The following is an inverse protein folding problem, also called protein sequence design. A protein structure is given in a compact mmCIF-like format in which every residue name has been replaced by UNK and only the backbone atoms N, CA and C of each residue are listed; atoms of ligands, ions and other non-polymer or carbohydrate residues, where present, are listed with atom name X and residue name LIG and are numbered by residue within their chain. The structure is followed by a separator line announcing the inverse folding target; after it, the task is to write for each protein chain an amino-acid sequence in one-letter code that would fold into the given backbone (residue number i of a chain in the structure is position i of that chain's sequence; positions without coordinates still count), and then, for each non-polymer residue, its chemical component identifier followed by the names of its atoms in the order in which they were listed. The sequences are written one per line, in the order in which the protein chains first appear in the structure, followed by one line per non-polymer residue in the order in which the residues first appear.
data_IF_608015020758
#
_entry.id   IF_608015020758
#
_cell.length_a   1.000
_cell.length_b   1.000
_cell.length_c   1.000
_cell.angle_alpha   90.00
_cell.angle_beta   90.00
_cell.angle_gamma   90.00
#
_symmetry.space_group_name_H-M   'P 1'
#
loop_
_entity.id
_entity.type
_entity.pdbx_description
1 polymer ?
#
# COMPACT_ATOMS: atom_id res chain seq x y z
N UNK A 1 -9.84 -4.37 -3.21
CA UNK A 1 -8.71 -3.13 -3.46
C UNK A 1 -8.77 -2.68 -1.57
N UNK A 2 -9.27 -1.78 -1.16
CA UNK A 2 -9.17 -1.40 0.30
C UNK A 2 -9.04 -3.08 1.27
N UNK A 3 -9.54 -4.04 1.08
CA UNK A 3 -9.90 -4.68 1.99
C UNK A 3 -7.93 -5.76 2.22
N UNK A 4 -7.71 -5.80 0.83
CA UNK A 4 -5.83 -6.04 0.97
C UNK A 4 -5.16 -5.40 1.48
N UNK A 5 -5.35 -3.81 1.09
CA UNK A 5 -4.93 -2.88 1.67
C UNK A 5 -4.59 -2.75 3.45
N UNK A 6 -5.93 -2.88 4.08
CA UNK A 6 -5.77 -3.07 5.41
C UNK A 6 -5.41 -4.37 5.65
N UNK A 7 -5.10 -5.58 5.21
CA UNK A 7 -4.88 -6.66 5.30
C UNK A 7 -3.28 -6.28 5.61
N UNK A 8 -2.76 -6.18 4.61
CA UNK A 8 -1.67 -6.08 4.81
C UNK A 8 -0.64 -5.18 5.10
N UNK A 9 -1.22 -3.97 5.34
CA UNK A 9 -0.69 -3.01 6.36
C UNK A 9 -0.59 -3.12 7.83
N UNK A 10 -2.20 -4.37 8.04
CA UNK A 10 -1.95 -4.62 9.13
C UNK A 10 -3.52 -3.18 10.58
N UNK A 11 -4.21 -3.05 9.14
CA UNK A 11 -4.87 -2.01 10.03
C UNK A 11 -6.23 -2.02 9.92
N UNK A 12 -7.16 -0.94 10.04
CA UNK A 12 -8.31 -1.15 10.33
C UNK A 12 -9.17 -0.81 8.75
N UNK A 13 -9.98 -1.20 8.00
CA UNK A 13 -10.50 -0.87 6.88
C UNK A 13 -11.01 0.99 6.63
N UNK A 14 -11.46 1.11 7.72
CA UNK A 14 -12.17 2.45 8.13
C UNK A 14 -11.07 3.62 7.78
N UNK A 15 -9.53 3.23 8.06
CA UNK A 15 -8.01 3.79 7.83
C UNK A 15 -7.81 4.17 6.41
N UNK A 16 -8.18 3.55 5.43
CA UNK A 16 -8.36 2.92 3.90
C UNK A 16 -9.32 3.33 3.03
N UNK A 17 -9.26 4.92 2.00
CA UNK A 17 -9.88 5.26 1.00
C UNK A 17 -9.09 5.30 0.04
N UNK A 18 -10.09 4.89 -0.79
CA UNK A 18 -9.87 5.22 -2.57
C UNK A 18 -10.35 6.21 -3.16
N UNK A 19 -9.36 6.74 -4.04
CA UNK A 19 -9.66 8.03 -4.60
C UNK A 19 -10.00 7.58 -6.42
N UNK A 20 -10.89 8.08 -7.47
CA UNK A 20 -11.12 7.99 -8.42
C UNK A 20 -9.84 7.61 -9.43
N UNK A 21 -9.88 6.25 -10.32
CA UNK A 21 -9.00 5.79 -11.11
C UNK A 21 -8.47 7.58 -12.18
N UNK A 22 -7.35 7.56 -12.09
CA UNK A 22 -6.76 8.67 -13.10
C UNK A 22 -5.27 8.47 -13.00
N UNK A 23 -5.23 8.97 -14.93
CA UNK A 23 -3.57 8.25 -15.73
C UNK A 23 -3.33 9.69 -15.14
N UNK A 24 -2.64 10.56 -14.50
CA UNK A 24 -1.89 11.43 -13.78
C UNK A 24 -1.79 10.45 -12.50
N UNK A 25 -2.19 9.78 -11.56
CA UNK A 25 -1.85 8.85 -10.58
C UNK A 25 -1.00 7.83 -11.04
N UNK A 26 -1.63 6.81 -12.48
CA UNK A 26 -1.65 5.65 -12.63
C UNK A 26 -1.58 5.63 -14.03
N UNK A 27 -0.68 6.44 -14.78
CA UNK A 27 -0.32 5.95 -15.93
C UNK A 27 -0.63 4.54 -16.74
N UNK A 28 -0.52 4.54 -17.79
CA UNK A 28 -0.26 3.57 -19.06
C UNK A 28 -1.21 1.46 -17.93
N UNK A 29 -2.15 2.12 -17.80
CA UNK A 29 -3.02 0.99 -17.33
C UNK A 29 -3.93 0.00 -18.41
N UNK A 30 -3.86 -1.46 -18.00
CA UNK A 30 -4.57 -2.08 -18.77
C UNK A 30 -5.97 -1.65 -18.65
N UNK A 31 -7.19 -2.15 -19.67
CA UNK A 31 -8.95 -1.73 -19.22
C UNK A 31 -9.06 -2.86 -18.39
N UNK A 32 -9.83 -2.26 -17.72
CA UNK A 32 -10.56 -3.35 -16.69
C UNK A 32 -11.43 -4.08 -17.19
N UNK A 33 -10.34 -5.36 -17.70
CA UNK A 33 -11.40 -6.64 -18.98
C UNK A 33 -10.79 -7.95 -18.44
N UNK A 34 -11.64 -9.03 -18.90
CA UNK A 34 -11.41 -10.24 -18.71
C UNK A 34 -10.77 -10.88 -17.32
N UNK A 35 -11.98 -10.64 -16.50
CA UNK A 35 -12.05 -10.90 -15.06
C UNK A 35 -10.58 -11.30 -14.14
N UNK A 36 -9.58 -10.62 -14.94
CA UNK A 36 -8.22 -10.55 -14.20
C UNK A 36 -8.12 -9.33 -13.40
N UNK A 37 -8.87 -8.07 -13.46
CA UNK A 37 -8.62 -6.52 -12.66
C UNK A 37 -8.12 -6.87 -11.35
N UNK A 38 -8.71 -7.61 -10.19
CA UNK A 38 -8.60 -8.27 -8.99
C UNK A 38 -7.08 -8.74 -8.58
N UNK A 39 -7.00 -10.02 -10.23
CA UNK A 39 -5.57 -10.86 -10.05
C UNK A 39 -4.62 -9.53 -10.63
N UNK A 40 -4.71 -8.98 -10.95
CA UNK A 40 -3.78 -7.75 -11.37
C UNK A 40 -3.21 -6.78 -10.59
N UNK A 41 -4.08 -5.96 -10.24
CA UNK A 41 -4.09 -4.66 -9.39
C UNK A 41 -3.82 -5.48 -7.81
N UNK A 42 -4.48 -6.01 -7.59
CA UNK A 42 -4.27 -7.10 -6.26
C UNK A 42 -2.88 -6.68 -5.68
N UNK A 43 -1.98 -7.95 -6.53
CA UNK A 43 -0.40 -8.13 -6.33
C UNK A 43 0.24 -6.64 -6.46
N UNK A 44 -0.21 -6.12 -7.31
CA UNK A 44 0.62 -4.74 -7.64
C UNK A 44 0.29 -4.21 -6.21
N UNK A 45 -0.74 -3.59 -6.06
CA UNK A 45 -1.15 -3.21 -3.81
C UNK A 45 -0.24 -3.48 -3.19
N UNK A 46 -0.18 -5.02 -3.36
CA UNK A 46 0.55 -5.67 -2.30
C UNK A 46 2.20 -5.13 -2.40
N UNK A 47 2.66 -5.51 -3.24
CA UNK A 47 3.99 -4.68 -3.66
C UNK A 47 4.04 -3.55 -3.18
N UNK A 48 3.18 -2.57 -3.36
CA UNK A 48 3.27 -1.33 -3.02
C UNK A 48 3.46 -1.04 -1.37
N UNK A 49 2.50 -2.40 -0.42
CA UNK A 49 2.07 -2.19 1.08
C UNK A 49 3.56 -2.85 1.53
N UNK A 50 4.25 -3.46 1.06
CA UNK A 50 5.51 -4.76 1.44
C UNK A 50 6.47 -3.32 1.25
N UNK A 51 6.57 -2.94 0.49
CA UNK A 51 7.33 -1.12 0.36
C UNK A 51 7.42 -0.42 1.26
N UNK A 52 6.14 -0.08 2.00
CA UNK A 52 5.86 0.38 2.83
C UNK A 52 6.23 -0.04 4.01
N UNK A 53 5.66 -1.35 4.18
CA UNK A 53 6.15 -2.10 5.31
C UNK A 53 7.28 -2.29 5.78
N UNK A 54 7.94 -2.65 4.90
CA UNK A 54 10.05 -2.47 5.34
C UNK A 54 10.57 -1.36 5.24
N UNK A 55 9.91 -0.17 4.81
CA UNK A 55 10.16 1.64 5.21
C UNK A 55 10.14 1.81 6.77
N UNK A 56 8.68 1.21 7.11
CA UNK A 56 8.69 1.16 8.30
C UNK A 56 8.82 0.14 9.45
N UNK A 57 9.64 -0.59 8.98
CA UNK A 57 9.93 -2.13 9.47
C UNK A 57 10.73 -1.76 10.84
N UNK A 58 11.76 -0.40 10.57
CA UNK A 58 13.15 0.04 11.68
C UNK A 58 12.64 0.53 13.27
N UNK A 59 11.47 1.24 12.65
CA UNK A 59 10.35 2.07 13.55
C UNK A 59 9.33 1.09 14.22
N UNK A 60 8.57 -0.06 13.78
CA UNK A 60 7.94 -1.26 14.44
C UNK A 60 8.97 -2.01 14.96
N UNK A 61 9.78 -2.27 14.89
CA UNK A 61 10.83 -2.69 16.14
C UNK A 61 11.56 -1.93 17.04
N UNK A 62 11.74 -0.47 16.95
CA UNK A 62 12.07 0.16 18.42
C UNK A 62 11.10 0.30 18.87
N UNK A 63 9.39 0.52 18.71
CA UNK A 63 8.73 0.97 18.90
C UNK A 63 7.20 0.07 18.63
N UNK A 64 7.25 -1.20 19.27
CA UNK A 64 6.29 -2.23 19.05
C UNK A 64 4.83 -2.04 19.95
N UNK A 65 5.01 -1.61 20.53
CA UNK A 65 3.54 -1.02 21.48
C UNK A 65 3.11 0.26 20.48
N UNK A 66 3.36 0.89 19.10
CA UNK A 66 3.19 2.61 19.21
C UNK A 66 1.40 1.50 18.08
N UNK A 67 0.38 2.63 18.20
CA UNK A 67 -0.75 2.67 17.42
C UNK A 67 -0.19 3.66 15.98
N UNK A 68 -0.92 2.81 15.34
CA UNK A 68 -0.96 2.91 13.64
C UNK A 68 -0.76 4.61 13.30
N UNK A 69 -1.21 5.46 14.02
CA UNK A 69 -1.23 6.77 14.16
C UNK A 69 0.25 7.56 14.93
N UNK A 70 0.75 6.90 16.07
CA UNK A 70 1.73 7.37 16.53
C UNK A 70 2.93 7.06 15.73
N UNK A 71 2.86 5.45 15.16
CA UNK A 71 4.01 5.01 14.20
C UNK A 71 4.14 6.34 13.21
N UNK A 72 2.96 6.21 12.09
CA UNK A 72 3.20 7.31 10.96
C UNK A 72 3.53 8.71 11.47
N UNK A 73 3.49 9.20 12.35
CA UNK A 73 3.37 10.57 13.07
C UNK A 73 4.91 10.58 13.18
N UNK A 74 5.82 9.28 14.20
CA UNK A 74 7.02 9.05 14.41
C UNK A 74 7.86 8.78 12.72
N UNK A 75 7.24 8.39 12.14
CA UNK A 75 8.01 8.12 10.44
C UNK A 75 7.86 9.34 9.50
N UNK A 76 7.27 10.47 9.98
CA UNK A 76 7.12 11.77 9.54
C UNK A 76 8.17 12.33 10.18
N UNK A 77 8.59 12.24 11.36
CA UNK A 77 9.58 12.90 11.67
C UNK A 77 10.95 12.60 11.70
N UNK A 78 11.33 10.96 11.66
CA UNK A 78 12.30 10.52 10.79
C UNK A 78 12.83 11.19 9.59
N UNK A 79 11.52 11.62 8.90
CA UNK A 79 11.69 11.97 7.45
C UNK A 79 11.45 10.53 6.50
N UNK A 80 10.53 9.79 7.15
CA UNK A 80 10.57 8.22 6.00
C UNK A 80 9.66 8.98 5.04
N UNK A 81 10.01 8.30 3.50
CA UNK A 81 9.14 8.36 2.83
C UNK A 81 7.99 7.84 2.51
N UNK A 82 6.42 8.03 3.05
CA UNK A 82 5.19 7.64 3.17
C UNK A 82 4.66 7.09 1.86
N UNK A 83 5.10 7.15 1.04
CA UNK A 83 4.72 6.87 -0.53
C UNK A 83 5.24 5.90 -0.87
N UNK A 84 4.29 4.96 -1.71
CA UNK A 84 5.13 3.83 -2.56
C UNK A 84 4.10 3.49 -3.72
N UNK A 85 4.71 3.19 -4.86
CA UNK A 85 3.84 2.61 -5.94
C UNK A 85 4.88 1.32 -6.31
N UNK A 86 3.36 0.30 -6.25
CA UNK A 86 3.28 -1.25 -6.72
C UNK A 86 3.42 -1.40 -8.20
N UNK A 87 3.50 -2.60 -8.47
CA UNK A 87 3.81 -2.84 -9.20
C UNK A 87 3.68 -4.41 -10.04
N UNK A 88 3.09 -5.41 -11.01
CA UNK A 88 3.08 -6.69 -11.19
C UNK A 88 3.21 -6.85 -12.53
N UNK A 89 3.59 -8.25 -12.86
CA UNK A 89 3.74 -8.60 -13.93
C UNK A 89 3.12 -10.09 -13.77
N UNK A 90 1.95 -10.48 -14.57
CA UNK A 90 1.80 -11.93 -14.54
C UNK A 90 2.63 -12.79 -14.99
N UNK A 91 3.36 -13.56 -13.62
CA UNK A 91 4.69 -14.55 -14.54
C UNK A 91 4.24 -15.94 -15.41
N UNK A 92 4.92 -16.23 -16.16
CA UNK A 92 5.12 -17.07 -17.07
C UNK A 92 4.28 -18.31 -16.98
#
# INVERSE_FOLDING_TARGET
MLQITAEQLGIDISLVRLHETATDKIPNTTPTVGSLSSDLYGPALIDACQQLNKKLAPLKVKHPTLTWQKLIEQAYYERIQLFANGFYIVPE
#
